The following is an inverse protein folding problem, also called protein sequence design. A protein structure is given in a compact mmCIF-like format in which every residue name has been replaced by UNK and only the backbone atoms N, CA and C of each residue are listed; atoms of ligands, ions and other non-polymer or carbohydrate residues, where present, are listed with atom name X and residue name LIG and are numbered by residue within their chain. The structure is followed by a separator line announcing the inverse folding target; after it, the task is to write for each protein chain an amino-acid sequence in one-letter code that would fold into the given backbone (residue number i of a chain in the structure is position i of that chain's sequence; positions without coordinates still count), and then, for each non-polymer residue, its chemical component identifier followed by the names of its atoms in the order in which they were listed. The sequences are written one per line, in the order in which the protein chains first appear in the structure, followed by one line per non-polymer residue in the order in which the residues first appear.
data_IF_342322362548
#
_entry.id   IF_342322362548
#
_cell.length_a   1.000
_cell.length_b   1.000
_cell.length_c   1.000
_cell.angle_alpha   90.00
_cell.angle_beta   90.00
_cell.angle_gamma   90.00
#
_symmetry.space_group_name_H-M   'P 1'
#
loop_
_entity.id
_entity.type
_entity.pdbx_description
1 polymer ?
#
# COMPACT_ATOMS: atom_id res chain seq x y z
N UNK A 1 -18.80 0.12 -1.61
CA UNK A 1 -17.80 0.27 -1.94
C UNK A 1 -16.35 0.04 -0.47
N UNK A 2 -15.55 -0.90 -0.82
CA UNK A 2 -14.58 -1.47 -0.10
C UNK A 2 -13.35 -1.05 -0.16
N UNK A 3 -12.60 -0.55 1.02
CA UNK A 3 -11.80 -0.02 1.43
C UNK A 3 -10.22 -1.12 0.43
N UNK A 4 -9.45 -0.41 -0.05
CA UNK A 4 -8.68 -0.99 -0.45
C UNK A 4 -7.26 -1.68 0.70
N UNK A 5 -7.18 -2.95 0.87
CA UNK A 5 -6.38 -3.09 1.35
C UNK A 5 -4.83 -3.37 0.76
N UNK A 6 -3.92 -2.74 1.82
CA UNK A 6 -2.20 -3.25 1.07
C UNK A 6 -1.47 -4.18 2.97
N UNK A 7 -1.15 -4.93 1.81
CA UNK A 7 0.20 -5.85 3.13
C UNK A 7 1.18 -5.24 2.79
N UNK A 8 1.64 -4.89 3.96
CA UNK A 8 3.30 -4.03 3.51
C UNK A 8 4.10 -4.85 3.77
N UNK A 9 3.99 -6.29 4.57
CA UNK A 9 4.97 -6.94 4.25
C UNK A 9 5.56 -7.37 2.56
N UNK A 10 4.55 -7.77 2.09
CA UNK A 10 4.45 -7.98 0.35
C UNK A 10 4.87 -6.61 -0.48
N UNK A 11 5.04 -5.16 0.34
CA UNK A 11 5.38 -4.09 -0.66
C UNK A 11 7.13 -4.15 0.28
N UNK A 12 7.53 -4.79 1.14
CA UNK A 12 8.94 -5.14 1.59
C UNK A 12 9.59 -6.08 0.58
N UNK A 13 8.81 -7.02 0.59
CA UNK A 13 9.14 -8.29 -0.70
C UNK A 13 9.76 -7.93 -1.87
N UNK A 14 8.26 -7.34 -2.57
CA UNK A 14 8.69 -6.71 -3.79
C UNK A 14 9.80 -5.54 -4.11
N UNK A 15 9.86 -4.51 -2.34
CA UNK A 15 11.26 -3.06 -2.60
C UNK A 15 12.21 -4.30 -2.83
N UNK A 16 12.72 -5.50 -1.83
CA UNK A 16 13.98 -6.71 -2.11
C UNK A 16 13.75 -7.14 -3.57
N UNK A 17 13.23 -7.39 -3.92
CA UNK A 17 13.44 -8.07 -5.58
C UNK A 17 13.54 -7.09 -6.62
N UNK A 18 13.24 -5.81 -6.20
CA UNK A 18 13.40 -5.08 -7.00
C UNK A 18 11.80 -4.81 -8.11
N UNK A 19 10.80 -5.19 -7.52
CA UNK A 19 9.46 -5.65 -8.78
C UNK A 19 8.46 -4.22 -8.75
N UNK A 20 9.48 -3.38 -9.99
CA UNK A 20 8.70 -2.24 -9.67
C UNK A 20 7.26 -2.17 -10.14
N UNK A 21 6.99 -3.00 -11.19
CA UNK A 21 6.06 -3.48 -11.98
C UNK A 21 4.74 -3.85 -10.87
N UNK A 22 5.04 -4.98 -10.52
CA UNK A 22 3.62 -4.90 -8.99
C UNK A 22 3.92 -4.13 -8.59
N UNK A 23 4.82 -2.98 -7.89
CA UNK A 23 4.72 -2.01 -6.86
C UNK A 23 3.90 -0.93 -7.32
N UNK A 24 4.11 -0.33 -8.68
CA UNK A 24 2.95 0.34 -9.52
C UNK A 24 1.41 0.13 -9.74
N UNK A 25 1.37 -1.15 -9.81
CA UNK A 25 0.68 -2.06 -10.16
C UNK A 25 -0.38 -1.76 -8.64
N UNK A 26 -0.05 -2.15 -7.51
CA UNK A 26 -0.32 -2.28 -6.10
C UNK A 26 -1.27 -0.35 -5.51
N UNK A 27 0.34 0.68 -6.28
CA UNK A 27 -0.25 1.91 -5.91
C UNK A 27 -1.02 2.89 -6.76
N UNK A 28 -1.26 2.15 -7.89
CA UNK A 28 -2.46 2.74 -8.93
C UNK A 28 -3.68 2.16 -8.66
N UNK A 29 -3.87 1.19 -8.10
CA UNK A 29 -5.58 0.57 -7.60
C UNK A 29 -5.45 1.33 -6.43
N UNK A 30 -4.75 1.38 -5.44
CA UNK A 30 -4.78 2.67 -3.99
C UNK A 30 -5.34 3.46 -4.28
N UNK A 31 -4.62 4.36 -5.51
CA UNK A 31 -4.78 6.12 -5.74
C UNK A 31 -6.43 5.68 -5.85
N UNK A 32 -6.38 4.50 -7.42
CA UNK A 32 -7.99 4.93 -7.65
C UNK A 32 -8.88 5.03 -6.77
N UNK A 33 -9.03 3.84 -5.61
CA UNK A 33 -9.42 3.74 -4.22
C UNK A 33 -9.76 4.75 -3.86
N UNK A 34 -8.49 5.73 -3.46
CA UNK A 34 -9.18 7.08 -2.93
C UNK A 34 -9.85 7.80 -3.81
N UNK A 35 -9.37 7.97 -4.90
CA UNK A 35 -10.14 8.83 -5.62
C UNK A 35 -11.54 8.17 -5.82
N UNK A 36 -12.36 7.54 -5.83
CA UNK A 36 -13.49 6.68 -5.37
C UNK A 36 -13.96 6.99 -4.10
N UNK A 37 -12.88 7.62 -3.02
CA UNK A 37 -13.69 8.86 -2.06
C UNK A 37 -13.58 7.05 -0.69
N UNK A 38 -12.78 5.93 -1.07
CA UNK A 38 -12.79 5.22 0.07
C UNK A 38 -10.93 5.17 0.33
N UNK A 39 -11.10 3.96 1.24
CA UNK A 39 -9.39 4.77 1.94
C UNK A 39 -8.71 3.28 1.54
N UNK A 40 -7.13 3.41 1.80
CA UNK A 40 -6.51 2.56 1.09
C UNK A 40 -6.37 2.34 2.99
N UNK A 41 -5.74 0.75 3.50
CA UNK A 41 -5.59 0.68 4.82
C UNK A 41 -4.60 -0.31 4.32
N UNK A 42 -3.21 0.42 5.32
CA UNK A 42 -1.93 -0.62 5.87
C UNK A 42 -2.44 -1.42 7.01
N UNK A 43 -1.66 -2.85 6.52
CA UNK A 43 -2.31 -4.19 7.63
C UNK A 43 -0.38 -4.49 7.34
N UNK A 44 0.01 -4.97 8.36
CA UNK A 44 1.10 -6.00 8.57
C UNK A 44 0.28 -7.25 8.67
N UNK A 45 0.97 -8.48 8.17
CA UNK A 45 0.57 -10.17 8.62
C UNK A 45 1.91 -10.28 9.35
N UNK A 46 1.53 -11.01 10.75
CA UNK A 46 2.15 -11.68 11.87
C UNK A 46 2.53 -12.91 11.30
N UNK A 47 3.53 -13.72 11.87
CA UNK A 47 3.77 -15.03 10.97
C UNK A 47 3.01 -15.73 12.06
N UNK A 48 1.74 -15.63 12.16
CA UNK A 48 0.60 -16.85 12.40
C UNK A 48 -0.19 -16.63 11.85
N UNK A 49 0.06 -15.20 10.46
CA UNK A 49 -1.33 -14.96 9.52
C UNK A 49 -2.27 -13.85 10.00
N UNK A 50 -2.20 -13.73 10.90
CA UNK A 50 -2.98 -12.43 11.45
C UNK A 50 -2.82 -11.10 10.46
N UNK A 51 -3.50 -10.43 9.99
CA UNK A 51 -4.00 -9.14 9.55
C UNK A 51 -3.90 -7.98 10.49
N UNK A 52 -3.08 -6.93 11.07
CA UNK A 52 -3.13 -5.94 11.97
C UNK A 52 -3.20 -4.58 10.86
N UNK A 53 -4.19 -4.04 11.07
CA UNK A 53 -4.46 -2.02 10.31
C UNK A 53 -3.62 -1.64 11.52
N UNK A 54 -2.39 -0.92 10.65
CA UNK A 54 -1.73 -0.11 11.32
C UNK A 54 -1.71 1.67 10.45
N UNK A 55 -2.28 1.52 9.62
CA UNK A 55 -2.08 3.28 9.11
C UNK A 55 -3.20 3.15 8.15
N UNK A 56 -3.92 3.99 7.72
CA UNK A 56 -5.00 4.48 6.87
C UNK A 56 -4.78 5.80 5.74
N UNK A 57 -4.86 5.24 4.34
CA UNK A 57 -5.17 6.75 3.52
C UNK A 57 -6.51 7.00 3.03
N UNK A 58 -6.99 8.52 3.64
CA UNK A 58 -8.02 8.74 3.00
C UNK A 58 -8.38 9.94 2.29
N UNK A 59 -6.69 10.53 2.17
CA UNK A 59 -6.57 11.58 0.94
C UNK A 59 -5.21 10.60 -0.21
N UNK A 60 -5.44 11.92 -1.16
CA UNK A 60 -4.24 11.25 -2.22
C UNK A 60 -2.72 11.72 -1.65
N UNK A 61 -2.64 13.16 -0.97
CA UNK A 61 -1.73 13.56 -0.81
C UNK A 61 -0.56 12.63 0.46
N UNK A 62 -1.47 12.33 1.58
CA UNK A 62 -0.98 11.11 2.25
C UNK A 62 -0.09 9.59 1.55
N UNK A 63 -0.83 9.69 1.00
CA UNK A 63 -0.97 8.20 0.10
C UNK A 63 0.40 8.24 -0.82
N UNK A 64 0.28 9.64 -1.76
CA UNK A 64 1.20 9.59 -2.74
C UNK A 64 2.98 10.24 -1.83
N UNK A 65 2.89 10.48 -0.84
CA UNK A 65 3.56 10.83 0.08
C UNK A 65 4.11 9.32 0.48
N UNK A 66 3.57 8.12 1.04
CA UNK A 66 3.91 6.61 1.50
C UNK A 66 4.34 6.35 -0.23
N UNK A 67 3.97 6.62 -1.36
CA UNK A 67 3.96 5.74 -2.15
C UNK A 67 6.07 6.32 -2.83
N UNK A 68 5.99 7.38 -2.43
CA UNK A 68 7.39 8.36 -2.91
C UNK A 68 8.50 7.59 -1.43
N UNK A 69 7.93 7.52 -0.34
CA UNK A 69 8.93 6.90 0.63
C UNK A 69 9.24 5.50 0.27
N UNK A 70 8.19 4.59 -0.35
CA UNK A 70 8.68 3.18 -0.73
C UNK A 70 9.81 3.22 -2.02
N UNK A 71 9.20 3.92 -3.03
CA UNK A 71 9.66 4.08 -4.29
C UNK A 71 11.35 4.42 -3.91
N UNK A 72 11.72 5.78 -3.48
CA UNK A 72 12.69 6.07 -2.96
C UNK A 72 14.11 5.05 -2.54
N UNK A 73 13.66 4.39 -1.77
CA UNK A 73 14.82 2.58 -1.93
C UNK A 73 15.02 1.99 -3.04
N UNK A 74 14.45 1.85 -3.95
CA UNK A 74 14.07 1.31 -5.31
C UNK A 74 15.61 2.01 -6.61
#
# INVERSE_FOLDING_TARGET
MEDYIIVVNRVEELQTIRDQQELELIFERARRTIIGGCEVVLVREDRSGNQQPFDRFSNEQDFEEYRNRVFRFL
#
